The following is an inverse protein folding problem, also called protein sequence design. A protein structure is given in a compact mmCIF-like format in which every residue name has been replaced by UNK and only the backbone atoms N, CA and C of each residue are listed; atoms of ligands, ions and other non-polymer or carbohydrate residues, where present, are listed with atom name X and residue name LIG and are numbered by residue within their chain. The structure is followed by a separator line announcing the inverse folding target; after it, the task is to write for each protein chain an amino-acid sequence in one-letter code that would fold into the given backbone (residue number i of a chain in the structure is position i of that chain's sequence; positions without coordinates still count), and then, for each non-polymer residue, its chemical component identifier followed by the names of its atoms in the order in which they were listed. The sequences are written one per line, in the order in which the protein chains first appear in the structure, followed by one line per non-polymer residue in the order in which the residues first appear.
data_IF_156827060278
#
_entry.id   IF_156827060278
#
_cell.length_a   1.000
_cell.length_b   1.000
_cell.length_c   1.000
_cell.angle_alpha   90.00
_cell.angle_beta   90.00
_cell.angle_gamma   90.00
#
_symmetry.space_group_name_H-M   'P 1'
#
loop_
_entity.id
_entity.type
_entity.pdbx_description
1 polymer ?
#
# COMPACT_ATOMS: atom_id res chain seq x y z
N UNK A 1 62.53 -3.53 10.50
CA UNK A 1 62.63 -2.94 8.89
C UNK A 1 61.31 -2.54 8.57
N UNK A 2 61.91 -1.65 7.58
CA UNK A 2 60.76 -1.14 6.73
C UNK A 2 60.97 -1.30 5.60
N UNK A 3 60.41 -0.52 4.07
CA UNK A 3 60.80 -0.57 2.81
C UNK A 3 60.29 0.63 2.69
N UNK A 4 61.49 1.96 2.30
CA UNK A 4 60.79 2.96 1.22
C UNK A 4 60.76 2.89 -0.15
N UNK A 5 59.95 2.73 -0.46
CA UNK A 5 59.26 2.22 -1.62
C UNK A 5 58.83 4.06 -2.80
N UNK A 6 59.63 4.21 -3.78
CA UNK A 6 59.77 5.38 -5.03
C UNK A 6 58.69 4.58 -6.16
N UNK A 7 57.55 5.02 -6.37
CA UNK A 7 56.50 4.71 -7.30
C UNK A 7 57.32 6.03 -8.42
N UNK A 8 57.17 5.65 -9.93
CA UNK A 8 57.55 6.23 -10.81
C UNK A 8 56.48 6.74 -10.98
N UNK A 9 56.40 8.25 -11.70
CA UNK A 9 55.28 8.95 -11.96
C UNK A 9 54.19 8.17 -13.07
N UNK A 10 54.74 7.38 -13.95
CA UNK A 10 53.81 6.75 -14.94
C UNK A 10 53.12 5.48 -14.37
N UNK A 11 53.31 5.00 -12.91
CA UNK A 11 52.72 4.18 -12.24
C UNK A 11 52.04 4.97 -11.33
N UNK A 12 52.25 6.14 -10.88
CA UNK A 12 51.09 6.57 -9.87
C UNK A 12 49.52 6.66 -9.28
N UNK A 13 49.32 6.32 -10.74
CA UNK A 13 47.87 6.41 -11.01
C UNK A 13 47.31 5.12 -10.41
N UNK A 14 48.05 4.19 -10.16
CA UNK A 14 47.55 2.36 -10.03
C UNK A 14 48.04 1.93 -9.04
N UNK A 15 49.40 2.90 -8.21
CA UNK A 15 50.10 2.34 -7.27
C UNK A 15 50.44 3.31 -6.13
N UNK A 16 48.76 2.88 -5.31
CA UNK A 16 49.04 4.36 -4.42
C UNK A 16 49.13 3.73 -2.89
N UNK A 17 48.42 2.27 -2.83
CA UNK A 17 48.10 2.00 -1.23
C UNK A 17 49.28 0.52 -1.65
N UNK A 18 49.71 0.13 -0.24
CA UNK A 18 50.66 -0.75 0.26
C UNK A 18 50.06 -2.44 -0.82
N UNK A 19 48.60 -2.09 -0.59
CA UNK A 19 47.84 -3.10 -1.13
C UNK A 19 48.47 -3.65 -2.67
N UNK A 20 48.35 -2.04 -3.54
CA UNK A 20 48.29 -2.95 -4.95
C UNK A 20 50.42 -2.97 -5.21
N UNK A 21 51.14 -2.82 -4.11
CA UNK A 21 52.76 -3.25 -4.15
C UNK A 21 52.10 -4.52 -3.84
N UNK A 22 51.85 -5.06 -2.80
CA UNK A 22 51.84 -6.56 -2.66
C UNK A 22 51.15 -7.21 -3.87
N UNK A 23 50.11 -6.52 -4.57
CA UNK A 23 49.48 -7.26 -5.93
C UNK A 23 50.84 -7.47 -7.29
N UNK A 24 51.72 -6.61 -7.66
CA UNK A 24 52.71 -6.24 -8.39
C UNK A 24 53.83 -7.38 -7.58
N UNK A 25 54.03 -7.23 -6.55
CA UNK A 25 54.88 -8.23 -5.84
C UNK A 25 54.43 -9.97 -6.28
N UNK A 26 53.35 -10.28 -6.04
CA UNK A 26 52.58 -11.30 -5.96
C UNK A 26 52.43 -12.21 -7.56
N UNK A 27 52.03 -11.34 -8.53
CA UNK A 27 52.22 -11.38 -9.51
C UNK A 27 53.54 -11.49 -10.65
N UNK A 28 55.22 -10.93 -9.83
CA UNK A 28 55.91 -11.88 -10.45
C UNK A 28 56.75 -12.63 -9.61
N UNK A 29 56.04 -13.00 -8.64
CA UNK A 29 56.18 -14.43 -7.83
C UNK A 29 55.20 -15.28 -8.07
N UNK A 30 54.29 -15.53 -9.15
CA UNK A 30 53.39 -16.05 -9.39
C UNK A 30 52.57 -16.32 -8.94
N UNK A 31 51.15 -16.78 -9.12
CA UNK A 31 50.08 -16.50 -8.43
C UNK A 31 49.82 -18.18 -7.80
N UNK A 32 50.13 -18.97 -8.78
CA UNK A 32 50.16 -20.81 -9.34
C UNK A 32 51.35 -20.94 -7.56
N UNK A 33 52.12 -19.90 -7.12
CA UNK A 33 53.02 -20.08 -5.82
C UNK A 33 51.84 -20.38 -4.73
N UNK A 34 50.73 -20.30 -4.62
CA UNK A 34 50.16 -19.72 -3.32
C UNK A 34 49.10 -21.09 -3.19
N UNK A 35 48.76 -21.34 -2.22
CA UNK A 35 48.05 -22.14 -2.16
C UNK A 35 46.45 -21.77 -2.26
N UNK A 36 46.00 -22.77 -2.79
CA UNK A 36 44.14 -22.32 -3.50
C UNK A 36 43.20 -22.62 -1.82
N UNK A 37 43.29 -21.55 -1.13
CA UNK A 37 42.40 -21.56 0.05
C UNK A 37 41.26 -20.45 -0.24
N UNK A 38 40.03 -21.42 0.37
CA UNK A 38 39.19 -20.30 0.31
C UNK A 38 38.98 -20.01 1.73
N UNK A 39 38.84 -18.37 2.24
CA UNK A 39 38.39 -17.87 2.95
C UNK A 39 37.45 -18.52 3.91
N UNK A 40 37.27 -19.23 5.06
CA UNK A 40 36.46 -19.63 6.26
C UNK A 40 35.48 -18.69 5.84
N UNK A 41 34.45 -19.11 5.37
CA UNK A 41 32.70 -18.19 5.83
C UNK A 41 32.51 -18.08 7.68
N UNK A 42 32.46 -16.89 7.63
CA UNK A 42 32.36 -16.49 9.17
C UNK A 42 30.99 -16.58 9.37
N UNK A 43 30.25 -16.17 8.03
CA UNK A 43 28.69 -15.85 8.29
C UNK A 43 27.86 -15.97 6.87
N UNK A 44 27.36 -17.11 6.76
CA UNK A 44 26.11 -17.21 5.36
C UNK A 44 25.85 -16.12 5.07
N UNK A 45 25.94 -15.48 3.44
CA UNK A 45 25.61 -14.11 3.51
C UNK A 45 23.41 -14.46 3.22
N UNK A 46 22.89 -13.49 3.88
CA UNK A 46 21.18 -13.66 4.01
C UNK A 46 20.97 -12.00 3.72
N UNK A 47 19.45 -12.00 3.44
CA UNK A 47 19.03 -10.64 2.79
C UNK A 47 18.71 -9.90 4.74
N UNK A 48 18.18 -8.92 4.87
CA UNK A 48 17.90 -8.22 5.58
C UNK A 48 16.50 -8.08 6.04
N UNK A 49 15.83 -8.25 7.11
CA UNK A 49 14.40 -8.50 7.32
C UNK A 49 13.93 -7.05 6.51
N UNK A 50 14.10 -5.86 5.93
CA UNK A 50 14.14 -4.74 5.23
C UNK A 50 14.15 -5.64 3.64
N UNK A 51 15.04 -5.82 3.12
CA UNK A 51 15.08 -6.32 1.60
C UNK A 51 14.08 -7.90 1.79
N UNK A 52 13.70 -8.38 3.09
CA UNK A 52 12.84 -9.66 2.11
C UNK A 52 11.61 -9.25 2.70
N UNK A 53 11.49 -8.06 3.10
CA UNK A 53 9.71 -7.11 3.13
C UNK A 53 10.11 -6.80 1.52
N UNK A 54 10.67 -6.06 1.38
CA UNK A 54 10.39 -5.08 -0.15
C UNK A 54 10.17 -6.22 -0.90
N UNK A 55 10.85 -7.24 -1.12
CA UNK A 55 10.88 -8.65 -1.99
C UNK A 55 9.22 -9.22 -1.95
N UNK A 56 8.76 -9.43 -0.54
CA UNK A 56 7.36 -9.62 -0.38
C UNK A 56 6.07 -8.69 -0.92
N UNK A 57 6.61 -7.49 -0.51
CA UNK A 57 5.32 -6.14 -1.16
C UNK A 57 5.28 -6.46 -2.36
N UNK A 58 6.98 -6.68 -3.77
CA UNK A 58 6.43 -7.01 -4.67
C UNK A 58 6.09 -8.28 -5.07
N UNK A 59 6.35 -9.19 -4.75
CA UNK A 59 5.88 -10.37 -5.02
C UNK A 59 4.10 -10.08 -4.96
N UNK A 60 3.73 -9.71 -3.74
CA UNK A 60 2.22 -9.00 -3.10
C UNK A 60 1.57 -8.51 -3.98
N UNK A 61 2.27 -7.56 -4.89
CA UNK A 61 1.78 -6.61 -5.93
C UNK A 61 1.54 -7.79 -7.34
N UNK A 62 2.72 -8.24 -7.83
CA UNK A 62 2.86 -8.86 -8.82
C UNK A 62 1.88 -10.49 -8.93
N UNK A 63 1.81 -11.37 -7.88
CA UNK A 63 0.91 -12.26 -7.39
C UNK A 63 -0.60 -11.76 -7.75
N UNK A 64 -0.80 -10.47 -7.43
CA UNK A 64 -2.36 -9.53 -7.29
C UNK A 64 -2.29 -9.06 -8.85
N UNK A 65 -1.68 -9.17 -9.31
CA UNK A 65 -2.04 -8.73 -11.09
C UNK A 65 -1.00 -7.32 -11.78
N UNK A 66 -0.37 -6.89 -10.88
CA UNK A 66 0.09 -5.54 -10.98
C UNK A 66 1.32 -5.88 -11.43
N UNK A 67 1.74 -4.81 -12.52
CA UNK A 67 3.25 -4.82 -12.96
C UNK A 67 3.77 -3.50 -12.77
N UNK A 68 5.46 -4.00 -12.41
CA UNK A 68 6.31 -3.22 -11.87
C UNK A 68 6.36 -2.21 -12.79
N UNK A 69 6.52 -1.14 -12.74
CA UNK A 69 7.25 -0.04 -13.37
C UNK A 69 8.42 0.60 -13.07
N UNK A 70 9.12 0.94 -13.95
CA UNK A 70 10.18 2.33 -13.82
C UNK A 70 10.34 3.58 -14.51
N UNK A 71 9.64 4.62 -14.17
CA UNK A 71 9.75 6.10 -14.98
C UNK A 71 10.73 6.73 -14.00
N UNK A 72 10.84 7.78 -15.53
CA UNK A 72 12.18 8.60 -14.93
C UNK A 72 12.19 9.39 -13.80
N UNK A 73 13.22 9.34 -13.14
CA UNK A 73 13.45 10.66 -12.26
C UNK A 73 13.41 12.12 -12.81
N UNK A 74 13.47 12.33 -13.82
CA UNK A 74 14.04 13.49 -14.18
C UNK A 74 12.52 14.00 -15.43
N UNK A 75 12.17 14.85 -14.97
CA UNK A 75 11.21 15.00 -15.74
C UNK A 75 11.06 16.93 -16.60
N UNK A 76 10.25 17.22 -17.37
CA UNK A 76 10.17 18.22 -17.32
C UNK A 76 10.04 19.51 -16.38
N UNK A 77 10.39 20.73 -16.18
CA UNK A 77 9.90 22.23 -15.64
C UNK A 77 8.11 22.36 -15.67
N UNK A 78 7.92 22.00 -14.14
CA UNK A 78 6.28 22.21 -14.25
C UNK A 78 6.19 23.70 -13.19
N UNK A 79 4.95 23.71 -13.09
CA UNK A 79 4.57 25.53 -12.34
C UNK A 79 4.72 25.24 -10.69
N UNK A 80 5.12 23.96 -10.30
CA UNK A 80 5.51 23.46 -9.02
C UNK A 80 7.27 23.47 -8.88
N UNK A 81 6.76 23.78 -7.66
CA UNK A 81 8.51 24.01 -7.20
C UNK A 81 9.49 22.50 -7.07
N UNK A 82 9.94 22.36 -8.10
CA UNK A 82 10.58 21.14 -8.89
C UNK A 82 12.23 21.46 -8.64
N UNK A 83 13.02 20.53 -8.34
CA UNK A 83 14.57 20.85 -8.14
C UNK A 83 15.32 20.79 -9.61
N UNK A 84 15.73 22.01 -9.72
CA UNK A 84 16.30 22.22 -11.16
C UNK A 84 17.60 21.53 -10.92
N UNK A 85 17.87 20.63 -12.47
CA UNK A 85 19.51 20.23 -12.36
C UNK A 85 20.31 21.73 -13.14
N UNK A 86 21.19 22.06 -13.01
CA UNK A 86 22.37 22.89 -13.28
C UNK A 86 22.78 22.79 -14.77
N UNK A 87 23.29 21.41 -15.18
CA UNK A 87 23.02 21.17 -17.07
C UNK A 87 22.56 20.08 -16.97
N UNK A 88 21.32 20.30 -17.46
CA UNK A 88 20.30 18.97 -17.95
C UNK A 88 20.91 19.40 -19.89
N UNK A 89 20.61 17.43 -19.98
CA UNK A 89 21.18 17.35 -21.41
C UNK A 89 19.80 17.97 -22.10
N UNK A 90 18.50 17.69 -21.60
CA UNK A 90 16.95 17.89 -22.36
C UNK A 90 16.60 18.77 -21.79
N UNK A 91 15.30 19.83 -22.18
CA UNK A 91 14.52 20.07 -21.79
C UNK A 91 13.11 19.92 -20.89
N UNK A 92 12.97 18.24 -21.36
CA UNK A 92 12.13 17.26 -20.94
C UNK A 92 12.58 16.90 -19.45
N UNK A 93 13.89 16.53 -19.20
CA UNK A 93 14.29 15.95 -18.48
C UNK A 93 15.39 16.79 -17.17
N UNK A 94 15.13 18.02 -17.30
CA UNK A 94 15.72 19.52 -16.79
C UNK A 94 15.65 19.29 -14.95
N UNK A 95 14.29 18.65 -14.48
CA UNK A 95 14.24 18.71 -12.92
C UNK A 95 14.11 17.25 -12.26
N UNK A 96 14.08 16.79 -11.22
CA UNK A 96 13.80 15.95 -10.61
C UNK A 96 12.06 16.07 -9.95
N UNK A 97 11.81 14.45 -10.12
CA UNK A 97 10.00 14.65 -10.17
C UNK A 97 9.99 14.85 -8.07
N UNK A 98 9.00 15.48 -8.04
CA UNK A 98 8.46 15.71 -6.90
C UNK A 98 7.14 14.82 -6.41
N UNK A 99 6.70 14.10 -7.21
CA UNK A 99 5.57 13.21 -8.10
C UNK A 99 5.75 12.14 -8.92
N UNK A 100 5.18 10.67 -9.08
CA UNK A 100 4.93 9.79 -9.56
C UNK A 100 3.96 9.04 -10.06
N UNK A 101 2.71 10.18 -9.87
CA UNK A 101 1.33 9.58 -10.21
C UNK A 101 1.38 10.04 -11.46
N UNK A 102 1.91 11.49 -12.10
CA UNK A 102 2.00 11.98 -12.99
C UNK A 102 2.79 11.41 -14.25
N UNK A 103 3.70 10.70 -14.01
CA UNK A 103 4.24 9.21 -15.07
C UNK A 103 3.66 8.10 -15.34
N UNK A 104 2.96 8.07 -13.93
CA UNK A 104 1.96 6.27 -13.89
C UNK A 104 0.44 6.65 -14.74
N UNK A 105 -0.12 7.99 -15.10
CA UNK A 105 -1.45 8.61 -15.49
C UNK A 105 -0.54 8.73 -16.84
N UNK A 106 0.22 8.79 -17.63
CA UNK A 106 0.63 8.69 -19.06
C UNK A 106 1.31 7.22 -19.21
N UNK A 107 1.82 6.55 -18.56
CA UNK A 107 1.39 5.04 -18.36
C UNK A 107 0.32 4.53 -18.69
N UNK A 108 -0.82 4.53 -18.06
CA UNK A 108 -2.08 4.22 -17.74
C UNK A 108 -2.60 4.50 -19.40
N UNK A 109 -2.63 6.17 -19.57
CA UNK A 109 -3.22 6.35 -20.89
C UNK A 109 -2.42 5.90 -22.38
N UNK A 110 -1.35 6.02 -21.87
CA UNK A 110 -0.51 4.84 -23.55
C UNK A 110 -1.50 3.63 -23.57
N UNK A 111 -2.04 2.70 -22.27
CA UNK A 111 -2.26 1.55 -22.53
C UNK A 111 -3.49 2.00 -23.35
N UNK A 112 -4.88 3.24 -22.58
CA UNK A 112 -5.53 2.94 -22.81
C UNK A 112 -5.27 3.08 -24.97
N UNK A 113 -4.97 3.92 -25.19
CA UNK A 113 -4.51 4.16 -26.20
C UNK A 113 -4.56 3.14 -27.41
N UNK A 114 -3.67 2.49 -26.81
CA UNK A 114 -3.28 1.33 -27.23
C UNK A 114 -4.35 -0.18 -27.05
N UNK A 115 -6.15 0.23 -26.71
CA UNK A 115 -6.78 -0.73 -26.89
C UNK A 115 -7.04 -1.81 -25.30
N UNK A 116 -5.77 -1.38 -24.50
CA UNK A 116 -5.93 -2.45 -23.28
C UNK A 116 -7.15 -1.47 -21.92
N UNK A 117 -7.84 -2.92 -22.21
CA UNK A 117 -9.19 -2.82 -21.44
C UNK A 117 -8.84 -2.41 -19.53
N UNK A 118 -8.08 -2.90 -19.20
CA UNK A 118 -7.22 -2.59 -17.84
C UNK A 118 -5.59 -2.55 -17.41
N UNK A 119 -4.91 -1.63 -16.92
CA UNK A 119 -3.82 -1.34 -16.45
C UNK A 119 -3.43 -1.33 -15.15
N UNK A 120 -2.75 -2.77 -14.55
CA UNK A 120 -2.99 -2.27 -12.67
C UNK A 120 -0.92 -2.31 -13.18
N UNK A 121 -0.60 -1.03 -11.90
CA UNK A 121 0.72 -0.87 -12.25
C UNK A 121 1.14 -0.64 -10.84
N UNK A 122 2.48 -0.59 -10.53
CA UNK A 122 3.00 0.15 -8.70
C UNK A 122 4.95 0.26 -9.35
N UNK A 123 5.39 1.33 -8.63
CA UNK A 123 6.77 1.29 -8.81
C UNK A 123 7.06 1.38 -7.16
N UNK A 124 8.40 1.53 -7.20
CA UNK A 124 8.97 1.90 -5.69
C UNK A 124 10.35 3.17 -6.63
N UNK A 125 9.59 3.94 -5.96
CA UNK A 125 10.59 4.56 -6.35
C UNK A 125 11.17 6.08 -5.45
N UNK A 126 11.79 7.62 -5.93
CA UNK A 126 12.16 8.33 -4.63
C UNK A 126 11.88 9.27 -5.83
N UNK A 127 11.28 10.29 -4.58
CA UNK A 127 10.16 11.87 -5.12
C UNK A 127 11.56 13.08 -4.44
N UNK A 128 11.34 14.04 -4.62
CA UNK A 128 12.26 14.84 -4.15
C UNK A 128 11.59 15.98 -4.23
N UNK A 129 11.42 16.88 -2.82
CA UNK A 129 10.94 18.23 -2.32
C UNK A 129 12.12 18.81 -1.65
N UNK A 130 12.10 20.69 -1.66
CA UNK A 130 12.51 21.36 -0.95
C UNK A 130 12.03 22.34 0.05
N UNK A 131 12.77 21.80 1.12
CA UNK A 131 12.37 22.22 2.30
C UNK A 131 13.16 23.63 2.53
N UNK A 132 13.30 23.73 3.58
CA UNK A 132 15.05 24.23 3.80
C UNK A 132 16.48 23.57 3.40
N UNK A 133 16.23 22.29 3.33
CA UNK A 133 16.82 21.48 2.76
C UNK A 133 16.49 20.30 1.29
N UNK A 134 16.68 19.49 0.42
CA UNK A 134 16.57 18.63 -0.30
C UNK A 134 16.07 17.24 0.42
N UNK A 135 15.04 16.80 0.38
CA UNK A 135 14.66 15.57 0.88
C UNK A 135 14.31 15.06 -0.13
N UNK A 136 15.05 13.57 0.04
CA UNK A 136 14.63 12.81 -0.56
C UNK A 136 13.86 11.74 0.23
N UNK A 137 12.14 11.10 -0.73
CA UNK A 137 11.72 9.90 0.19
C UNK A 137 11.38 8.70 -0.88
N UNK A 138 11.56 7.61 -0.19
CA UNK A 138 11.13 6.48 -1.14
C UNK A 138 10.00 6.40 -1.05
N UNK A 139 8.83 6.12 -1.78
CA UNK A 139 7.48 5.77 -1.68
C UNK A 139 7.27 4.42 -2.87
N UNK A 140 6.41 3.76 -2.29
CA UNK A 140 5.54 2.42 -3.21
C UNK A 140 4.51 3.31 -4.02
N UNK A 141 4.40 3.38 -5.30
CA UNK A 141 2.99 4.37 -5.97
C UNK A 141 2.75 2.91 -6.87
N UNK A 142 1.37 3.13 -7.16
CA UNK A 142 0.71 2.89 -8.47
C UNK A 142 -0.50 3.13 -8.91
N UNK A 143 -1.45 2.99 -10.12
CA UNK A 143 -2.52 3.01 -10.74
C UNK A 143 -3.50 1.86 -10.95
N UNK A 144 -4.53 1.85 -10.84
CA UNK A 144 -5.70 0.93 -10.79
C UNK A 144 -6.66 1.32 -12.28
N UNK A 145 -6.38 0.92 -13.23
CA UNK A 145 -7.48 1.17 -14.33
C UNK A 145 -8.33 0.15 -15.20
N UNK A 146 -9.37 -0.01 -15.19
CA UNK A 146 -10.27 -0.93 -15.71
C UNK A 146 -10.40 -1.62 -14.60
N UNK A 147 -11.13 -3.44 -14.84
CA UNK A 147 -11.51 -4.38 -14.69
C UNK A 147 -11.25 -5.43 -15.72
N UNK A 148 -10.09 -6.33 -15.24
CA UNK A 148 -9.83 -7.51 -15.63
C UNK A 148 -10.90 -8.36 -15.68
N UNK A 149 -11.32 -8.53 -17.00
CA UNK A 149 -12.12 -9.63 -17.31
C UNK A 149 -11.97 -11.03 -16.81
N UNK A 150 -12.75 -11.75 -16.14
CA UNK A 150 -12.71 -12.92 -15.95
C UNK A 150 -13.65 -13.96 -16.98
N UNK A 151 -13.88 -13.44 -18.58
CA UNK A 151 -14.67 -14.32 -19.32
C UNK A 151 -15.60 -13.31 -19.82
N UNK A 152 -15.63 -13.72 -21.18
CA UNK A 152 -16.39 -12.57 -21.90
C UNK A 152 -17.83 -13.03 -21.71
N UNK A 153 -18.47 -13.33 -21.22
CA UNK A 153 -20.02 -14.13 -21.01
C UNK A 153 -20.34 -13.40 -19.51
N UNK A 154 -19.75 -13.65 -18.83
CA UNK A 154 -20.09 -12.74 -17.26
C UNK A 154 -20.30 -11.37 -17.63
N UNK A 155 -21.67 -11.16 -16.65
CA UNK A 155 -21.93 -9.98 -16.86
C UNK A 155 -22.52 -9.73 -18.12
N UNK A 156 -22.89 -10.72 -19.00
CA UNK A 156 -23.37 -10.39 -20.17
C UNK A 156 -22.99 -9.34 -21.34
N UNK A 157 -21.12 -9.58 -21.13
CA UNK A 157 -20.14 -8.69 -21.68
C UNK A 157 -19.99 -7.45 -21.55
N UNK A 158 -21.02 -6.90 -20.32
CA UNK A 158 -20.98 -5.27 -19.77
C UNK A 158 -19.53 -5.44 -19.69
N UNK A 159 -19.43 -3.90 -19.54
CA UNK A 159 -17.84 -3.56 -19.04
C UNK A 159 -18.40 -2.97 -17.88
N UNK A 160 -17.53 -3.49 -16.55
CA UNK A 160 -18.12 -2.91 -15.05
C UNK A 160 -16.69 -2.24 -15.12
N UNK A 161 -16.32 -0.79 -15.04
CA UNK A 161 -15.27 -0.45 -14.40
C UNK A 161 -14.94 -0.68 -12.90
N UNK A 162 -13.96 -0.88 -12.15
CA UNK A 162 -14.01 -1.12 -10.48
C UNK A 162 -14.55 0.12 -10.17
N UNK A 163 -15.72 -0.04 -9.01
CA UNK A 163 -15.73 1.07 -8.04
C UNK A 163 -14.63 1.34 -7.21
N UNK A 164 -14.69 2.59 -6.32
CA UNK A 164 -13.56 2.57 -5.78
C UNK A 164 -13.29 1.41 -4.16
N UNK A 165 -13.95 1.00 -3.93
CA UNK A 165 -14.09 0.09 -2.94
C UNK A 165 -13.71 -1.50 -3.52
N UNK A 166 -13.82 -1.91 -4.39
CA UNK A 166 -13.14 -2.57 -5.48
C UNK A 166 -11.95 -2.53 -5.64
N UNK A 167 -11.35 -1.34 -6.28
CA UNK A 167 -10.04 -0.74 -6.13
C UNK A 167 -8.90 -0.76 -5.08
N UNK A 168 -10.02 0.03 -3.89
CA UNK A 168 -9.18 -0.32 -2.16
C UNK A 168 -9.05 -1.46 -2.19
N UNK A 169 -10.07 -2.51 -2.47
CA UNK A 169 -9.70 -3.56 -2.20
C UNK A 169 -8.60 -4.64 -3.16
N UNK A 170 -8.17 -4.30 -4.33
CA UNK A 170 -6.78 -4.75 -4.87
C UNK A 170 -5.70 -4.06 -4.00
N UNK A 171 -5.54 -3.10 -3.91
CA UNK A 171 -4.18 -2.15 -2.81
C UNK A 171 -4.46 -3.36 -1.29
N UNK A 172 -5.17 -3.55 -0.63
CA UNK A 172 -5.20 -4.21 0.50
C UNK A 172 -4.77 -5.72 0.47
N UNK A 173 -5.65 -6.24 -0.80
CA UNK A 173 -5.19 -7.54 -1.78
C UNK A 173 -3.79 -7.85 -1.69
N UNK A 174 -2.75 -6.48 -2.57
CA UNK A 174 -1.17 -6.67 -2.58
C UNK A 174 -0.97 -6.76 -1.44
N UNK A 175 -1.10 -5.75 -0.32
CA UNK A 175 -0.07 -5.32 0.81
C UNK A 175 -0.73 -6.81 1.73
N UNK A 176 -1.75 -7.51 1.51
CA UNK A 176 -1.64 -8.60 2.75
C UNK A 176 -0.72 -9.19 3.25
N UNK A 177 -0.40 -10.02 1.90
CA UNK A 177 1.31 -10.78 2.78
C UNK A 177 2.14 -10.03 3.87
N UNK A 178 1.91 -8.69 4.09
CA UNK A 178 2.56 -7.65 5.00
C UNK A 178 2.03 -7.96 6.37
N UNK A 179 0.67 -8.72 6.21
CA UNK A 179 0.48 -8.83 8.04
C UNK A 179 0.30 -7.44 9.00
N UNK A 180 -0.04 -6.58 8.47
CA UNK A 180 -0.13 -4.95 8.32
C UNK A 180 -1.44 -4.88 8.58
N UNK A 181 -2.03 -4.02 9.26
CA UNK A 181 -3.43 -3.33 9.50
C UNK A 181 -3.24 -1.88 8.75
N UNK A 182 -4.26 -1.75 7.88
CA UNK A 182 -4.02 -0.35 7.48
C UNK A 182 -5.63 0.24 7.53
N UNK A 183 -5.49 1.33 8.23
CA UNK A 183 -6.58 1.81 8.31
C UNK A 183 -7.13 3.34 7.85
N UNK A 184 -8.13 3.43 7.29
CA UNK A 184 -8.71 4.60 6.34
C UNK A 184 -9.06 5.61 6.79
N UNK A 185 -8.78 7.39 6.90
CA UNK A 185 -9.21 8.12 6.93
C UNK A 185 -9.70 9.17 5.64
N UNK A 186 -11.07 9.22 5.52
CA UNK A 186 -11.77 10.37 4.39
C UNK A 186 -10.58 11.65 4.51
N UNK A 187 -10.37 11.77 3.34
CA UNK A 187 -9.53 13.25 3.00
C UNK A 187 -9.67 13.76 1.82
N UNK A 188 -9.88 15.29 1.75
CA UNK A 188 -9.68 16.02 0.30
C UNK A 188 -8.64 17.20 0.12
N UNK A 189 -7.71 16.47 1.13
CA UNK A 189 -6.33 17.42 1.20
C UNK A 189 -5.74 17.33 0.14
N UNK A 190 -5.75 16.62 -0.85
CA UNK A 190 -4.99 16.34 -1.93
C UNK A 190 -5.70 16.62 -3.51
N UNK A 191 -5.09 17.64 -4.04
CA UNK A 191 -5.74 18.24 -5.37
C UNK A 191 -5.78 17.23 -6.67
N UNK A 192 -4.69 16.50 -6.29
CA UNK A 192 -4.78 15.38 -7.84
C UNK A 192 -5.75 14.34 -7.61
N UNK A 193 -6.73 14.22 -6.50
CA UNK A 193 -7.89 13.28 -6.26
C UNK A 193 -8.80 14.20 -6.03
N UNK A 194 -9.76 12.51 -6.14
CA UNK A 194 -11.18 13.44 -5.99
C UNK A 194 -11.41 13.87 -4.45
N UNK A 195 -12.19 14.58 -4.20
CA UNK A 195 -12.57 15.35 -2.79
C UNK A 195 -13.37 14.41 -1.79
N UNK A 196 -14.23 13.37 -2.77
CA UNK A 196 -15.27 12.59 -1.80
C UNK A 196 -14.57 11.30 -2.46
N UNK A 197 -13.64 11.25 -2.90
CA UNK A 197 -13.27 9.54 -3.01
C UNK A 197 -11.62 9.03 -2.98
N UNK A 198 -11.16 9.89 -1.62
CA UNK A 198 -9.82 9.97 -1.19
C UNK A 198 -9.71 9.75 0.34
N UNK A 199 -8.74 8.68 0.75
CA UNK A 199 -8.33 8.30 1.45
C UNK A 199 -6.84 8.32 2.28
N UNK A 200 -6.76 9.03 3.65
CA UNK A 200 -5.30 9.00 4.14
C UNK A 200 -5.74 7.53 4.52
N UNK A 201 -4.42 7.46 4.21
CA UNK A 201 -3.57 5.43 5.05
C UNK A 201 -2.91 5.63 6.19
N UNK A 202 -3.38 5.04 7.40
CA UNK A 202 -2.93 5.05 8.30
C UNK A 202 -2.07 3.80 9.20
N UNK A 203 -0.99 3.33 8.79
CA UNK A 203 -0.39 2.59 9.39
C UNK A 203 0.38 2.49 10.75
N UNK A 204 0.01 2.00 11.88
CA UNK A 204 -0.08 1.81 13.38
C UNK A 204 0.24 3.36 13.87
N UNK A 205 -1.29 4.20 13.70
CA UNK A 205 -0.98 5.28 13.61
C UNK A 205 -0.40 6.40 13.17
N UNK A 206 0.76 6.09 12.47
CA UNK A 206 1.06 7.32 11.17
C UNK A 206 0.47 7.12 10.24
N UNK A 207 0.57 8.34 9.61
CA UNK A 207 0.11 8.89 8.26
C UNK A 207 1.08 8.08 7.42
N UNK A 208 0.71 7.01 6.48
CA UNK A 208 1.55 6.30 5.65
C UNK A 208 1.52 6.72 4.22
N UNK A 209 0.64 7.57 3.52
CA UNK A 209 0.33 7.64 2.41
C UNK A 209 -1.13 8.02 2.09
N UNK A 210 -1.29 7.89 0.64
CA UNK A 210 -3.34 7.95 0.31
C UNK A 210 -3.44 7.43 -0.73
N UNK A 211 -4.83 6.88 -1.20
CA UNK A 211 -5.31 5.77 -1.88
C UNK A 211 -6.45 6.91 -2.57
N UNK A 212 -6.81 6.86 -3.16
CA UNK A 212 -8.06 8.03 -4.31
C UNK A 212 -8.11 7.60 -5.89
N UNK A 213 -9.41 8.38 -6.18
CA UNK A 213 -9.49 8.49 -7.96
C UNK A 213 -9.42 9.90 -8.30
N UNK A 214 -8.64 9.16 -9.63
CA UNK A 214 -7.73 11.09 -9.62
C UNK A 214 -9.31 11.94 -10.00
N UNK A 215 -8.65 13.34 -9.83
CA UNK A 215 -9.73 14.44 -9.98
C UNK A 215 -10.43 14.36 -10.96
N UNK A 216 -11.39 15.08 -10.89
CA UNK A 216 -12.52 15.18 -12.52
C UNK A 216 -11.49 15.73 -13.50
N UNK A 217 -10.86 17.02 -13.05
CA UNK A 217 -10.40 18.02 -13.92
C UNK A 217 -8.99 17.49 -14.68
N UNK A 218 -8.74 16.54 -14.25
CA UNK A 218 -7.91 15.37 -15.10
C UNK A 218 -8.19 15.08 -15.87
N UNK A 219 -9.25 14.07 -15.90
CA UNK A 219 -10.33 13.42 -17.04
C UNK A 219 -10.42 14.39 -18.11
N UNK A 220 -10.91 15.40 -17.87
CA UNK A 220 -11.35 16.33 -18.86
C UNK A 220 -10.51 16.85 -19.94
N UNK A 221 -8.66 17.40 -19.27
CA UNK A 221 -7.82 17.60 -19.95
C UNK A 221 -7.24 16.72 -20.99
N UNK A 222 -7.39 15.25 -20.64
CA UNK A 222 -7.00 14.29 -20.95
C UNK A 222 -8.32 12.85 -21.37
N UNK A 223 -8.77 13.65 -22.34
CA UNK A 223 -10.20 12.78 -22.90
C UNK A 223 -9.96 11.01 -22.97
N UNK A 224 -9.18 10.64 -22.92
CA UNK A 224 -8.96 9.02 -22.85
C UNK A 224 -9.19 8.49 -21.31
N UNK A 225 -8.96 9.54 -20.36
CA UNK A 225 -8.41 9.13 -19.20
C UNK A 225 -10.07 8.38 -18.55
N UNK A 226 -10.29 7.08 -18.46
CA UNK A 226 -11.58 7.36 -17.61
C UNK A 226 -11.22 7.24 -15.78
N UNK A 227 -12.34 6.35 -15.21
CA UNK A 227 -11.84 6.09 -13.62
C UNK A 227 -10.70 5.34 -13.27
N UNK A 228 -9.29 6.28 -12.75
CA UNK A 228 -8.42 5.39 -12.20
C UNK A 228 -8.02 6.05 -11.24
N UNK A 229 -7.45 5.31 -9.94
CA UNK A 229 -6.73 5.14 -8.94
C UNK A 229 -5.89 5.09 -8.81
N UNK A 230 -5.22 6.16 -8.23
CA UNK A 230 -3.83 6.34 -7.23
C UNK A 230 -3.64 5.79 -6.00
N UNK A 231 -2.37 5.07 -5.91
CA UNK A 231 -2.08 5.56 -4.38
C UNK A 231 -0.65 5.48 -4.66
N UNK A 232 -0.42 6.15 -3.10
CA UNK A 232 1.18 6.43 -2.76
C UNK A 232 1.27 6.17 -1.36
N UNK A 233 2.18 4.99 -1.17
CA UNK A 233 2.77 4.60 0.44
C UNK A 233 4.22 4.81 0.61
N UNK A 234 4.88 5.61 1.81
CA UNK A 234 5.87 5.55 2.42
C UNK A 234 6.22 4.39 2.92
N UNK A 235 7.60 4.61 1.91
CA UNK A 235 8.35 2.74 2.09
C UNK A 235 9.13 2.33 3.81
N UNK A 236 9.22 3.62 3.89
CA UNK A 236 9.47 3.27 5.69
C UNK A 236 8.73 2.96 6.66
N UNK A 237 8.10 3.96 6.53
CA UNK A 237 6.67 3.30 7.59
C UNK A 237 6.07 1.85 7.22
N UNK A 238 5.96 2.02 5.59
CA UNK A 238 5.54 0.34 5.27
C UNK A 238 6.53 -0.64 5.87
N UNK A 239 7.70 -0.55 5.82
CA UNK A 239 8.51 -1.68 6.09
C UNK A 239 8.70 -1.91 7.30
N UNK A 240 8.45 -0.36 8.43
CA UNK A 240 8.92 -0.49 9.61
C UNK A 240 7.90 -1.27 10.24
N UNK A 241 6.55 -1.04 10.23
CA UNK A 241 5.64 -1.91 10.62
C UNK A 241 5.29 -3.12 10.05
N UNK A 242 5.74 -3.62 9.05
CA UNK A 242 6.17 -5.22 8.89
C UNK A 242 7.36 -5.72 8.98
N UNK A 243 8.48 -5.58 9.07
CA UNK A 243 10.14 -6.23 9.91
C UNK A 243 9.95 -6.23 11.51
N UNK A 244 8.47 -5.98 12.13
CA UNK A 244 8.37 -6.09 13.57
C UNK A 244 8.20 -7.51 13.71
N UNK A 245 8.78 -8.12 14.73
CA UNK A 245 9.34 -9.34 15.36
C UNK A 245 8.32 -10.12 15.25
N UNK A 246 8.10 -11.70 14.94
CA UNK A 246 7.07 -12.48 14.34
C UNK A 246 5.81 -12.12 13.09
N UNK A 247 6.11 -10.85 12.86
CA UNK A 247 5.20 -10.57 11.72
C UNK A 247 4.91 -11.71 10.63
N UNK A 248 6.21 -12.48 10.65
CA UNK A 248 5.98 -13.26 9.66
C UNK A 248 6.36 -14.78 9.60
N UNK A 249 5.93 -14.98 11.22
CA UNK A 249 5.90 -16.34 11.53
C UNK A 249 4.55 -16.97 11.52
N UNK A 250 3.56 -17.38 11.16
CA UNK A 250 2.49 -18.16 11.03
C UNK A 250 2.61 -18.76 12.72
N UNK A 251 1.21 -17.90 13.40
CA UNK A 251 0.63 -17.98 14.62
C UNK A 251 0.21 -19.19 14.43
N UNK A 252 -0.06 -20.99 14.54
CA UNK A 252 -1.31 -21.75 14.66
C UNK A 252 -2.19 -20.80 15.93
N UNK A 253 -3.65 -20.77 15.41
CA UNK A 253 -4.74 -20.71 16.17
C UNK A 253 -5.66 -22.11 15.87
N UNK A 254 -6.48 -22.70 17.08
CA UNK A 254 -7.24 -23.85 16.68
C UNK A 254 -8.60 -23.02 16.21
N UNK A 255 -8.54 -24.02 15.69
CA UNK A 255 -9.85 -23.58 14.57
C UNK A 255 -11.39 -24.03 15.31
N UNK A 256 -12.12 -23.01 15.55
CA UNK A 256 -13.40 -23.05 16.03
C UNK A 256 -13.91 -24.09 16.41
N UNK A 257 -14.26 -25.54 16.76
CA UNK A 257 -15.46 -26.38 16.68
C UNK A 257 -16.79 -26.25 17.14
N UNK A 258 -17.00 -25.53 17.11
CA UNK A 258 -18.23 -24.88 17.75
C UNK A 258 -19.09 -24.27 16.80
N UNK A 259 -20.30 -24.24 16.53
CA UNK A 259 -21.26 -23.51 15.59
C UNK A 259 -21.28 -22.05 15.62
N UNK A 260 -21.08 -21.42 15.03
CA UNK A 260 -21.57 -19.80 15.25
C UNK A 260 -22.77 -19.30 15.33
N UNK A 261 -23.32 -18.26 16.28
CA UNK A 261 -24.80 -17.65 16.19
C UNK A 261 -24.34 -16.28 15.16
N UNK A 262 -25.59 -16.14 14.34
CA UNK A 262 -25.73 -14.56 13.75
C UNK A 262 -26.70 -14.22 14.29
N UNK A 263 -26.64 -12.62 14.15
CA UNK A 263 -28.01 -11.52 14.14
C UNK A 263 -28.08 -10.83 13.33
N UNK A 264 -28.44 -10.26 12.96
CA UNK A 264 -28.48 -8.72 11.77
C UNK A 264 -29.45 -7.97 12.70
N UNK A 265 -28.75 -6.25 12.36
CA UNK A 265 -28.99 -5.42 13.23
C UNK A 265 -29.20 -4.23 11.97
N UNK A 266 -30.16 -3.20 12.23
CA UNK A 266 -30.47 -2.75 11.09
C UNK A 266 -30.24 -0.89 11.69
N UNK A 267 -29.70 -0.18 11.58
CA UNK A 267 -30.06 1.20 12.19
C UNK A 267 -29.69 2.23 11.07
N UNK A 268 -30.48 3.42 11.54
CA UNK A 268 -30.17 4.59 10.41
C UNK A 268 -29.23 5.51 10.94
N UNK A 269 -28.40 5.96 9.76
CA UNK A 269 -26.96 7.20 10.71
C UNK A 269 -27.20 7.79 10.11
N UNK A 270 -26.48 9.27 10.42
CA UNK A 270 -26.05 10.25 9.99
C UNK A 270 -24.87 10.40 9.09
N UNK A 271 -24.37 10.54 7.80
CA UNK A 271 -23.54 10.03 6.72
C UNK A 271 -22.50 10.90 7.05
N UNK A 272 -22.39 11.93 8.62
CA UNK A 272 -21.30 12.01 9.06
C UNK A 272 -20.17 11.09 9.55
N UNK A 273 -21.17 9.77 10.39
CA UNK A 273 -20.38 9.00 10.63
C UNK A 273 -19.70 7.68 10.48
N UNK A 274 -18.30 7.43 10.44
CA UNK A 274 -17.87 6.59 9.30
C UNK A 274 -18.32 4.94 10.51
N UNK A 275 -18.02 3.65 8.91
CA UNK A 275 -18.83 2.90 9.30
C UNK A 275 -17.51 1.86 10.64
N UNK A 276 -16.27 2.71 10.13
CA UNK A 276 -15.02 1.83 11.25
C UNK A 276 -15.22 2.32 12.23
N UNK A 277 -15.94 3.49 12.46
CA UNK A 277 -16.49 3.84 14.00
C UNK A 277 -17.53 3.10 14.60
N UNK A 278 -18.40 2.89 13.66
CA UNK A 278 -19.47 1.73 13.68
C UNK A 278 -18.92 0.96 14.26
N UNK A 279 -18.54 -0.20 13.58
CA UNK A 279 -17.77 -1.23 13.57
C UNK A 279 -16.83 -1.11 14.86
N UNK A 280 -16.06 -0.70 15.18
CA UNK A 280 -15.23 -0.45 15.98
C UNK A 280 -15.83 -0.39 17.50
N UNK A 281 -17.06 0.57 17.76
CA UNK A 281 -18.04 0.44 18.73
C UNK A 281 -18.77 -0.59 18.58
N UNK A 282 -19.20 -1.55 17.76
CA UNK A 282 -20.14 -2.75 18.17
C UNK A 282 -18.74 -3.47 18.45
N UNK A 283 -17.29 -3.90 18.29
CA UNK A 283 -16.55 -5.00 18.29
C UNK A 283 -16.55 -4.59 19.99
N UNK A 284 -15.88 -3.23 20.29
CA UNK A 284 -15.91 -2.95 21.89
C UNK A 284 -16.64 -3.87 22.74
N UNK A 285 -17.88 -3.17 22.54
CA UNK A 285 -19.41 -3.65 23.18
C UNK A 285 -19.84 -5.45 23.33
N UNK A 286 -18.99 -5.75 22.17
CA UNK A 286 -19.54 -7.61 21.73
C UNK A 286 -18.42 -8.05 22.28
N UNK A 287 -16.93 -7.49 23.00
CA UNK A 287 -16.50 -8.46 23.27
C UNK A 287 -16.22 -9.93 23.30
N UNK A 288 -15.65 -10.81 23.71
CA UNK A 288 -14.83 -11.70 23.35
C UNK A 288 -15.86 -12.99 22.75
N UNK A 289 -17.58 -12.66 23.21
CA UNK A 289 -17.96 -13.48 21.69
C UNK A 289 -18.46 -12.60 20.74
N UNK A 290 -18.29 -11.65 20.61
CA UNK A 290 -18.69 -11.41 18.92
C UNK A 290 -17.32 -11.53 18.37
N UNK A 291 -17.21 -12.26 17.23
CA UNK A 291 -16.23 -12.98 16.64
C UNK A 291 -15.87 -12.14 15.49
N UNK A 292 -16.95 -11.81 14.66
CA UNK A 292 -17.36 -10.70 13.65
C UNK A 292 -18.21 -9.57 13.18
N UNK A 293 -17.97 -8.90 12.66
CA UNK A 293 -19.15 -8.01 12.54
C UNK A 293 -18.69 -7.73 11.07
N UNK A 294 -19.88 -7.73 9.93
CA UNK A 294 -20.17 -7.72 8.90
C UNK A 294 -21.34 -6.54 8.00
N UNK A 295 -20.64 -5.57 7.56
CA UNK A 295 -21.46 -5.11 6.99
C UNK A 295 -22.32 -5.28 5.86
N UNK A 296 -23.94 -5.90 6.06
CA UNK A 296 -24.16 -6.88 4.66
C UNK A 296 -24.81 -6.17 3.93
N UNK A 297 -25.86 -5.12 3.97
CA UNK A 297 -26.71 -4.21 3.02
C UNK A 297 -26.46 -2.78 3.32
N UNK A 298 -26.29 -1.30 2.77
CA UNK A 298 -26.62 -0.26 2.74
C UNK A 298 -27.91 0.37 1.48
N UNK A 299 -28.71 0.82 2.68
CA UNK A 299 -29.71 1.23 2.13
C UNK A 299 -30.14 3.06 1.35
N UNK A 300 -30.21 3.46 0.91
CA UNK A 300 -30.02 5.04 0.95
C UNK A 300 -31.58 5.24 0.02
N UNK A 301 -32.65 5.68 0.49
CA UNK A 301 -34.05 5.97 0.36
C UNK A 301 -33.95 7.75 0.41
N UNK A 302 -35.16 8.60 -0.38
CA UNK A 302 -35.37 9.62 -0.40
C UNK A 302 -36.00 9.87 1.11
N UNK A 303 -36.54 8.88 1.80
CA UNK A 303 -37.58 9.03 2.63
C UNK A 303 -36.97 9.26 4.25
N UNK A 304 -35.73 8.85 3.94
CA UNK A 304 -34.86 8.84 4.83
C UNK A 304 -34.26 9.89 5.33
N UNK A 305 -34.12 11.15 4.07
CA UNK A 305 -33.62 12.08 3.54
C UNK A 305 -32.15 12.19 3.03
N UNK A 306 -31.61 13.09 2.70
CA UNK A 306 -30.23 13.27 1.97
C UNK A 306 -29.01 12.91 3.09
N UNK A 307 -29.41 13.20 4.13
CA UNK A 307 -27.86 13.08 5.33
C UNK A 307 -28.22 12.02 6.17
N UNK A 308 -29.09 11.36 5.86
CA UNK A 308 -29.03 9.66 6.44
C UNK A 308 -28.71 8.27 5.61
N UNK A 309 -28.27 7.54 6.12
CA UNK A 309 -28.25 6.27 5.29
C UNK A 309 -28.29 4.97 6.35
N UNK A 310 -29.18 3.91 6.06
CA UNK A 310 -29.23 2.67 6.61
C UNK A 310 -28.09 1.48 6.72
N UNK A 311 -27.80 1.22 7.57
CA UNK A 311 -26.67 0.39 7.35
C UNK A 311 -27.23 -0.63 8.41
N UNK A 312 -27.18 -1.98 7.53
CA UNK A 312 -27.36 -3.59 8.12
C UNK A 312 -25.90 -4.22 8.13
N UNK A 313 -26.17 -4.16 9.76
CA UNK A 313 -24.71 -5.10 10.23
C UNK A 313 -25.27 -6.77 10.50
N UNK A 314 -23.99 -7.70 10.06
CA UNK A 314 -24.36 -9.01 10.99
C UNK A 314 -23.37 -9.47 11.37
N UNK A 315 -23.72 -9.35 12.84
CA UNK A 315 -22.57 -10.14 13.94
C UNK A 315 -23.04 -11.09 13.80
N UNK A 316 -21.20 -12.11 14.11
CA UNK A 316 -21.41 -13.88 14.28
C UNK A 316 -21.02 -13.67 15.87
N UNK A 317 -21.07 -14.41 16.65
CA UNK A 317 -21.06 -14.70 17.48
C UNK A 317 -20.73 -16.49 17.64
N UNK A 318 -19.77 -16.51 18.59
CA UNK A 318 -19.08 -17.51 18.96
C UNK A 318 -18.19 -17.98 20.27
N UNK A 319 -18.53 -18.99 21.14
CA UNK A 319 -17.37 -19.09 21.88
C UNK A 319 -16.32 -20.20 21.43
N UNK A 320 -15.31 -20.39 22.56
CA UNK A 320 -14.17 -20.66 22.18
C UNK A 320 -14.24 -22.35 22.26
N UNK A 321 -15.22 -22.79 23.35
CA UNK A 321 -15.33 -24.31 24.04
C UNK A 321 -16.70 -24.88 24.49
N UNK A 322 -17.92 -23.74 24.20
CA UNK A 322 -18.84 -24.14 24.51
C UNK A 322 -20.20 -23.58 23.38
N UNK A 323 -21.12 -24.50 22.79
CA UNK A 323 -22.02 -23.92 21.53
C UNK A 323 -22.72 -23.03 22.67
N UNK A 324 -23.21 -21.94 22.18
CA UNK A 324 -23.95 -20.96 22.29
C UNK A 324 -25.48 -21.48 22.51
N UNK A 325 -26.19 -20.82 23.15
CA UNK A 325 -27.66 -20.70 22.99
C UNK A 325 -28.17 -19.34 23.07
N UNK A 326 -29.65 -18.80 22.71
CA UNK A 326 -29.37 -17.84 22.09
C UNK A 326 -30.22 -17.09 23.62
N UNK A 327 -30.28 -17.87 24.63
CA UNK A 327 -30.22 -16.46 26.39
C UNK A 327 -28.24 -16.21 26.69
N UNK A 328 -27.31 -16.72 25.97
CA UNK A 328 -26.15 -16.86 26.44
C UNK A 328 -25.66 -15.13 25.43
N UNK A 329 -26.87 -15.05 24.32
CA UNK A 329 -26.07 -13.86 23.31
C UNK A 329 -27.10 -12.31 23.45
N UNK A 330 -28.41 -12.67 23.83
CA UNK A 330 -29.66 -11.61 23.96
C UNK A 330 -28.89 -10.50 24.76
N UNK A 331 -27.93 -10.84 25.74
CA UNK A 331 -27.85 -9.56 26.92
C UNK A 331 -26.90 -9.00 26.15
N UNK A 332 -25.81 -9.73 25.25
CA UNK A 332 -24.57 -9.10 24.61
C UNK A 332 -25.45 -8.19 23.71
N UNK A 333 -26.36 -9.00 23.04
CA UNK A 333 -26.53 -8.21 21.62
C UNK A 333 -27.84 -7.12 21.70
N UNK A 334 -28.24 -6.93 23.00
CA UNK A 334 -29.13 -5.48 23.47
C UNK A 334 -28.16 -4.35 24.04
N UNK A 335 -27.04 -5.14 24.47
CA UNK A 335 -26.18 -3.93 24.80
C UNK A 335 -25.41 -3.56 23.76
N UNK A 336 -25.08 -4.20 23.06
CA UNK A 336 -24.47 -3.54 21.62
C UNK A 336 -25.47 -2.55 21.15
N UNK A 337 -27.28 -2.98 20.58
CA UNK A 337 -28.14 -2.02 20.29
C UNK A 337 -27.95 -0.72 21.03
N UNK A 338 -28.10 -0.50 22.63
CA UNK A 338 -28.45 0.18 23.48
C UNK A 338 -27.20 1.04 23.22
N UNK A 339 -25.48 0.95 23.37
CA UNK A 339 -24.49 1.40 23.28
C UNK A 339 -24.46 2.37 21.86
N UNK A 340 -24.50 1.59 20.59
CA UNK A 340 -24.42 1.90 19.61
C UNK A 340 -25.69 3.13 19.18
N UNK A 341 -27.02 2.92 19.58
CA UNK A 341 -27.90 4.42 19.76
C UNK A 341 -27.50 5.19 20.13
N UNK A 342 -27.41 5.09 21.91
CA UNK A 342 -26.52 6.28 22.70
C UNK A 342 -25.37 7.16 21.87
N UNK A 343 -24.48 6.33 21.28
CA UNK A 343 -22.88 6.82 20.78
C UNK A 343 -23.66 7.35 19.53
N UNK A 344 -24.46 7.03 18.85
CA UNK A 344 -24.18 8.24 17.41
C UNK A 344 -25.71 8.44 17.31
N UNK A 345 -26.33 8.68 18.65
CA UNK A 345 -27.87 9.10 18.32
C UNK A 345 -28.60 8.48 17.52
N UNK A 346 -28.81 7.35 17.36
CA UNK A 346 -29.51 6.63 16.15
C UNK A 346 -30.62 5.62 17.12
N UNK A 347 -31.72 4.76 15.99
CA UNK A 347 -32.54 3.87 16.78
C UNK A 347 -32.87 2.60 15.67
N UNK A 348 -32.40 2.20 16.77
CA UNK A 348 -33.17 0.41 15.47
C UNK A 348 -34.00 0.19 14.39
N UNK A 349 -33.90 -0.12 13.65
CA UNK A 349 -34.56 0.04 12.71
C UNK A 349 -35.46 -1.17 12.21
N UNK A 350 -36.91 -1.73 12.99
CA UNK A 350 -37.00 -2.71 12.63
C UNK A 350 -38.28 -3.31 11.09
#
# INVERSE_FOLDING_TARGET
YGWDVAVIPNRSQDLIREIDLIEEIARLIGYDRFDLNLPNPIKPGKLSSEQLALRRVKNGFTENGFNEVLSYSLVPEDKETLIKISNPLLLETSCLRNNIWKEHLEIVNRNIKAGQTSCYIFEIGNVFYRTTEIIQEELLNGAIFGNRKFGEWVNSGKDNDLNYYQARGKLKEALSCLNIKIDDKPTDSIDFLHPGRTAKLIIEGKDAGYFGEIHPKLIFEKKSLKKVYLFSINVAILLGASTRKNKWIPIYKQYPVVPKMERDINFVFSRKFLISDIISQIRKTGKNLLEDVYLIDVFEDIKLGDDYISYTFRLSYRDKDKTLHDSDITSIHSNIITKVEKSFNTKLRN
#
